data_IF_918086520625
#
_entry.id   IF_918086520625
#
_cell.length_a   1.000
_cell.length_b   1.000
_cell.length_c   1.000
_cell.angle_alpha   90.00
_cell.angle_beta   90.00
_cell.angle_gamma   90.00
#
_symmetry.space_group_name_H-M   'P 1'
#
loop_
_entity.id
_entity.type
_entity.pdbx_description
1 polymer ?
#
# COMPACT_ATOMS: atom_id res chain seq x y z
N UNK A 1 10.01 30.20 -52.99
CA UNK A 1 10.42 30.93 -51.66
C UNK A 1 10.37 30.54 -50.58
N UNK A 2 10.95 29.35 -49.90
CA UNK A 2 11.32 28.46 -48.81
C UNK A 2 12.41 28.01 -48.51
N UNK A 3 13.24 28.83 -48.01
CA UNK A 3 14.60 27.81 -47.77
C UNK A 3 15.33 28.98 -46.49
N UNK A 4 15.12 30.37 -46.52
CA UNK A 4 16.20 30.62 -45.16
C UNK A 4 15.27 30.76 -43.81
N UNK A 5 14.25 30.19 -43.38
CA UNK A 5 13.50 30.17 -42.16
C UNK A 5 14.65 29.45 -41.22
N UNK A 6 15.14 28.27 -41.83
CA UNK A 6 15.69 26.88 -41.02
C UNK A 6 17.23 27.94 -40.69
N UNK A 7 17.96 28.06 -41.80
CA UNK A 7 19.25 28.61 -41.55
C UNK A 7 19.08 30.00 -40.73
N UNK A 8 18.13 31.10 -40.61
CA UNK A 8 17.86 32.26 -39.70
C UNK A 8 17.53 31.49 -38.20
N UNK A 9 16.79 30.53 -38.23
CA UNK A 9 16.89 29.55 -36.57
C UNK A 9 18.23 28.86 -36.58
N UNK A 10 18.64 28.43 -36.99
CA UNK A 10 19.82 27.32 -36.62
C UNK A 10 20.73 27.99 -36.21
N UNK A 11 21.38 29.38 -37.06
CA UNK A 11 22.53 30.77 -36.80
C UNK A 11 22.08 31.33 -35.27
N UNK A 12 20.98 31.60 -35.58
CA UNK A 12 20.57 32.11 -34.07
C UNK A 12 20.66 31.46 -32.85
N UNK A 13 20.20 29.98 -33.07
CA UNK A 13 20.48 28.96 -31.92
C UNK A 13 22.04 28.41 -31.44
N UNK A 14 23.24 28.61 -32.92
CA UNK A 14 24.76 28.17 -32.27
C UNK A 14 25.19 29.28 -31.39
N UNK A 15 24.69 30.74 -31.35
CA UNK A 15 25.66 31.56 -30.17
C UNK A 15 24.63 31.60 -28.89
N UNK A 16 23.62 30.73 -29.03
CA UNK A 16 22.91 30.39 -27.15
C UNK A 16 23.56 29.40 -26.77
N UNK A 17 23.88 29.79 -25.44
CA UNK A 17 24.26 28.91 -24.41
C UNK A 17 23.34 27.51 -24.35
N UNK A 18 24.51 26.30 -24.43
CA UNK A 18 23.52 25.20 -24.79
C UNK A 18 22.42 24.80 -23.35
N UNK A 19 21.18 24.09 -23.74
CA UNK A 19 20.17 23.48 -22.70
C UNK A 19 20.74 22.88 -22.17
N UNK A 20 21.31 21.50 -22.68
CA UNK A 20 22.12 20.45 -21.94
C UNK A 20 22.61 20.59 -20.24
N UNK A 21 22.78 19.89 -19.70
CA UNK A 21 23.36 19.62 -18.53
C UNK A 21 24.07 18.50 -18.62
N UNK A 22 25.56 19.06 -18.06
CA UNK A 22 26.34 17.66 -18.23
C UNK A 22 26.56 16.60 -17.23
N UNK A 23 25.69 16.00 -17.68
CA UNK A 23 25.81 14.45 -16.89
C UNK A 23 26.57 13.81 -16.60
N UNK A 24 27.08 13.35 -15.71
CA UNK A 24 26.88 13.24 -14.84
C UNK A 24 27.22 13.84 -13.61
N UNK A 25 28.22 14.47 -14.43
CA UNK A 25 28.88 15.75 -13.26
C UNK A 25 28.45 17.41 -12.61
N UNK A 26 27.17 17.17 -13.92
CA UNK A 26 26.44 18.55 -13.51
C UNK A 26 25.11 18.07 -13.23
N UNK A 27 24.66 17.66 -11.83
CA UNK A 27 23.40 17.23 -11.57
C UNK A 27 22.08 18.70 -11.12
N UNK A 28 21.07 18.13 -12.06
CA UNK A 28 19.80 18.94 -12.10
C UNK A 28 19.18 19.71 -10.89
N UNK A 29 19.00 20.54 -10.54
CA UNK A 29 18.47 20.96 -9.00
C UNK A 29 17.33 20.78 -9.41
N UNK A 30 16.66 19.91 -8.78
CA UNK A 30 15.44 18.68 -8.69
C UNK A 30 14.50 20.02 -7.98
N UNK A 31 14.99 20.40 -6.63
CA UNK A 31 14.43 21.07 -5.81
C UNK A 31 13.91 22.62 -5.93
N UNK A 32 14.78 22.89 -7.10
CA UNK A 32 14.57 24.37 -7.19
C UNK A 32 13.20 24.26 -8.42
N UNK A 33 13.33 23.53 -9.48
CA UNK A 33 12.93 23.07 -10.49
C UNK A 33 11.46 22.25 -10.67
N UNK A 34 10.86 21.27 -9.71
CA UNK A 34 10.20 20.51 -9.35
C UNK A 34 9.79 20.16 -7.96
N UNK A 35 9.30 21.47 -7.40
CA UNK A 35 9.36 21.19 -5.92
C UNK A 35 7.95 19.80 -5.46
N UNK A 36 7.31 19.56 -5.96
CA UNK A 36 6.06 18.45 -5.91
C UNK A 36 6.94 17.28 -6.88
N UNK A 37 7.98 16.59 -7.48
CA UNK A 37 8.16 16.02 -7.65
C UNK A 37 8.64 14.79 -6.99
N UNK A 38 7.68 13.40 -7.21
CA UNK A 38 7.69 11.87 -6.90
C UNK A 38 9.06 11.09 -7.38
N UNK A 39 9.72 11.14 -6.73
CA UNK A 39 11.28 10.31 -6.78
C UNK A 39 10.87 9.10 -6.07
N UNK A 40 11.95 8.43 -5.62
CA UNK A 40 11.99 6.91 -4.56
C UNK A 40 10.71 7.55 -3.44
N UNK A 41 10.14 6.41 -2.70
CA UNK A 41 9.79 6.06 -1.75
C UNK A 41 10.78 6.49 -0.60
N UNK A 42 10.65 6.53 0.63
CA UNK A 42 11.44 6.80 1.89
C UNK A 42 10.28 6.12 2.96
N UNK A 43 10.18 5.59 4.00
CA UNK A 43 9.77 4.84 5.03
C UNK A 43 10.63 5.23 6.49
N UNK A 44 9.72 6.13 7.22
CA UNK A 44 10.20 6.41 8.55
C UNK A 44 9.64 5.49 9.45
N UNK A 45 10.84 4.17 9.75
CA UNK A 45 9.90 3.13 10.55
C UNK A 45 9.87 3.10 11.91
N UNK A 46 10.60 4.33 12.27
CA UNK A 46 10.09 4.39 13.71
C UNK A 46 9.24 5.01 14.15
N UNK A 47 8.19 5.99 13.01
CA UNK A 47 6.91 5.98 13.20
C UNK A 47 6.03 5.29 12.65
N UNK A 48 6.53 4.18 11.81
CA UNK A 48 5.98 2.92 11.15
C UNK A 48 5.35 1.96 12.19
N UNK A 49 4.00 1.57 11.96
CA UNK A 49 3.07 0.76 13.16
C UNK A 49 3.02 -0.39 12.32
N UNK A 50 3.80 -0.80 10.98
CA UNK A 50 3.61 -2.01 10.39
C UNK A 50 1.84 -2.44 10.19
N UNK A 51 1.22 -1.60 10.08
CA UNK A 51 -0.26 -1.49 9.60
C UNK A 51 -0.53 -2.33 8.34
N UNK A 52 0.25 -2.66 7.40
CA UNK A 52 0.45 -2.95 6.05
C UNK A 52 -0.77 -2.31 5.22
N UNK A 53 -1.21 -1.14 5.51
CA UNK A 53 -2.32 -0.14 4.82
C UNK A 53 -1.80 0.31 3.17
N UNK A 54 -0.15 0.63 3.55
CA UNK A 54 0.71 0.81 1.91
C UNK A 54 0.65 -0.09 0.77
N UNK A 55 0.46 -1.58 2.01
CA UNK A 55 1.04 -2.85 0.86
C UNK A 55 -0.32 -2.86 0.14
N UNK A 56 -1.81 -2.71 0.69
CA UNK A 56 -3.32 -2.73 0.25
C UNK A 56 -3.85 -1.69 -1.09
N UNK A 57 -2.99 -0.37 -0.92
CA UNK A 57 -3.20 0.74 -1.10
C UNK A 57 -2.37 0.49 -2.47
N UNK A 58 -1.06 -0.30 -2.37
CA UNK A 58 -0.31 -0.35 -3.75
C UNK A 58 -1.10 -0.90 -5.44
N UNK A 59 -1.51 -0.46 -6.04
CA UNK A 59 -1.73 -0.83 -7.30
C UNK A 59 -0.96 -1.97 -7.98
N UNK A 60 0.39 -1.70 -7.45
CA UNK A 60 1.35 -2.86 -8.69
C UNK A 60 1.78 -4.19 -7.59
N UNK A 61 1.84 -3.40 -6.12
CA UNK A 61 2.14 -4.58 -5.09
C UNK A 61 3.52 -4.87 -4.69
N UNK A 62 4.21 -3.28 -4.90
CA UNK A 62 5.80 -3.56 -4.88
C UNK A 62 5.99 -3.24 -3.40
N UNK A 63 4.83 -3.46 -2.23
CA UNK A 63 5.31 -3.04 -0.89
C UNK A 63 4.99 -4.45 -0.13
N UNK A 64 5.98 -4.82 0.28
CA UNK A 64 5.21 -6.18 1.13
C UNK A 64 5.74 -5.98 3.01
N UNK A 65 4.42 -5.86 4.02
CA UNK A 65 4.76 -6.08 5.13
C UNK A 65 4.63 -7.05 5.92
N UNK A 66 5.71 -7.30 6.67
CA UNK A 66 5.31 -8.52 7.47
C UNK A 66 5.68 -8.06 9.13
N UNK A 67 4.19 -7.85 9.72
CA UNK A 67 3.80 -7.24 10.72
C UNK A 67 4.14 -8.06 12.17
N UNK A 68 4.12 -9.52 11.38
CA UNK A 68 5.18 -10.96 13.04
C UNK A 68 6.57 -10.45 12.86
N UNK A 69 7.26 -10.49 12.00
CA UNK A 69 8.76 -10.23 11.40
C UNK A 69 9.06 -9.05 11.81
N UNK A 70 8.16 -7.99 12.08
CA UNK A 70 8.91 -6.60 11.96
C UNK A 70 9.46 -5.92 10.53
N UNK A 71 9.08 -6.59 9.44
CA UNK A 71 9.78 -6.37 8.17
C UNK A 71 8.96 -5.46 7.71
N UNK A 72 9.66 -4.44 7.14
CA UNK A 72 8.80 -3.41 6.04
C UNK A 72 9.71 -3.34 4.70
N UNK A 73 9.24 -4.28 3.62
CA UNK A 73 10.29 -4.11 1.97
C UNK A 73 9.41 -3.82 0.81
N UNK A 74 10.59 -2.56 -0.15
CA UNK A 74 10.01 -2.30 -0.73
C UNK A 74 10.75 -2.41 -2.09
N UNK A 75 9.90 -2.71 -3.20
CA UNK A 75 10.76 -3.35 -4.59
C UNK A 75 10.46 -1.97 -5.37
N UNK A 76 11.82 -0.99 -5.43
CA UNK A 76 11.51 0.38 -6.21
C UNK A 76 11.58 0.35 -7.59
N UNK A 77 11.58 -1.30 -8.05
CA UNK A 77 11.50 -1.25 -9.91
C UNK A 77 10.47 -1.27 -9.75
N UNK A 78 9.54 -2.55 -9.39
CA UNK A 78 7.74 -2.18 -9.06
C UNK A 78 7.29 -1.11 -8.94
N UNK A 79 7.70 -0.21 -7.96
CA UNK A 79 6.85 1.00 -7.48
C UNK A 79 6.59 1.89 -8.78
N UNK A 80 5.72 2.58 -9.09
CA UNK A 80 5.60 3.25 -10.41
C UNK A 80 5.40 4.86 -9.96
N UNK A 81 5.81 5.31 -8.33
CA UNK A 81 6.08 6.33 -7.50
C UNK A 81 4.34 7.39 -7.82
N UNK A 82 3.33 6.66 -7.62
CA UNK A 82 2.03 6.96 -7.94
C UNK A 82 1.75 7.89 -6.30
N UNK A 83 2.73 7.96 -5.32
CA UNK A 83 2.42 8.11 -3.99
C UNK A 83 0.81 7.36 -3.00
N UNK A 84 0.02 6.70 -3.97
CA UNK A 84 -0.91 6.24 -3.18
C UNK A 84 -0.65 5.37 -1.93
N UNK A 85 0.68 4.76 -1.75
CA UNK A 85 0.84 4.48 0.09
C UNK A 85 1.00 5.49 0.46
N UNK A 86 1.69 7.06 0.51
CA UNK A 86 1.59 7.89 1.31
C UNK A 86 0.27 8.64 1.87
N UNK A 87 -0.54 8.46 1.03
CA UNK A 87 -1.68 9.06 1.01
C UNK A 87 -2.75 8.44 2.23
N UNK A 88 -2.86 6.59 1.76
CA UNK A 88 -3.25 6.20 2.88
C UNK A 88 -2.59 5.51 4.04
N UNK A 89 -1.50 6.09 4.69
CA UNK A 89 -0.50 5.92 5.51
C UNK A 89 -1.24 6.67 6.53
N UNK A 90 -2.11 6.38 7.98
CA UNK A 90 -2.59 7.05 8.56
C UNK A 90 -1.65 7.47 9.52
N UNK A 91 -0.23 7.20 9.84
CA UNK A 91 0.81 7.58 10.27
C UNK A 91 1.61 8.56 9.67
N UNK A 92 1.30 8.74 8.75
CA UNK A 92 1.98 10.08 7.50
C UNK A 92 3.70 9.34 7.54
N UNK A 93 4.20 7.90 8.02
CA UNK A 93 5.31 7.76 7.88
C UNK A 93 6.10 7.36 6.52
N UNK A 94 5.71 7.37 5.73
CA UNK A 94 5.71 7.12 3.71
C UNK A 94 5.78 8.94 4.11
N UNK A 95 7.16 9.25 2.87
CA UNK A 95 7.37 10.13 2.23
C UNK A 95 8.09 9.60 0.59
N UNK A 96 7.74 10.77 -0.05
CA UNK A 96 7.98 10.49 -1.35
C UNK A 96 9.56 11.77 -1.62
N UNK A 97 10.89 10.96 -2.07
CA UNK A 97 11.63 12.55 -2.21
C UNK A 97 11.64 12.66 -3.22
N UNK A 98 12.90 13.61 -3.75
CA UNK A 98 12.58 14.63 -4.47
C UNK A 98 13.31 13.93 -5.36
N UNK A 99 14.28 13.33 -5.52
CA UNK A 99 15.51 12.69 -6.47
C UNK A 99 14.40 11.27 -6.66
N UNK A 100 14.86 10.90 -8.11
CA UNK A 100 14.91 9.60 -8.72
C UNK A 100 15.98 8.63 -7.86
N UNK A 101 15.33 7.50 -8.29
CA UNK A 101 16.32 5.98 -7.46
C UNK A 101 17.72 6.13 -8.21
N UNK A 102 18.43 5.90 -7.94
CA UNK A 102 20.14 5.90 -8.46
C UNK A 102 20.20 4.81 -9.02
N UNK A 103 20.70 5.20 -10.73
CA UNK A 103 21.34 3.89 -11.48
C UNK A 103 21.92 2.90 -10.64
N UNK A 104 21.46 1.67 -10.66
CA UNK A 104 22.35 0.37 -10.02
C UNK A 104 21.70 -0.41 -11.74
N UNK A 105 23.46 -1.58 -11.61
CA UNK A 105 23.33 -2.45 -12.24
C UNK A 105 22.92 -3.97 -11.41
N UNK A 106 22.78 -3.67 -10.33
CA UNK A 106 22.04 -5.07 -9.87
C UNK A 106 20.50 -4.75 -8.50
N UNK A 107 19.63 -5.36 -9.14
CA UNK A 107 17.58 -5.65 -8.27
C UNK A 107 17.75 -5.43 -6.59
N UNK A 108 18.09 -4.46 -6.35
CA UNK A 108 18.16 -4.48 -4.65
C UNK A 108 16.31 -3.71 -4.18
N UNK A 109 16.01 -5.42 -3.32
CA UNK A 109 14.64 -4.91 -2.55
C UNK A 109 15.07 -4.38 -1.19
N UNK A 110 14.77 -2.92 -1.22
CA UNK A 110 15.01 -2.00 0.23
C UNK A 110 14.25 -2.89 1.42
N UNK A 111 14.86 -3.39 2.29
CA UNK A 111 14.57 -4.01 3.62
C UNK A 111 14.51 -3.07 4.84
N UNK A 112 13.45 -2.81 5.37
CA UNK A 112 13.97 -2.46 7.01
C UNK A 112 13.54 -2.94 7.93
N UNK A 113 13.77 -2.81 9.42
CA UNK A 113 13.03 -3.80 10.33
C UNK A 113 13.18 -3.23 11.24
N UNK A 114 11.84 -3.43 11.68
CA UNK A 114 11.18 -2.20 13.21
C UNK A 114 11.41 -3.61 14.21
N UNK A 115 12.04 -3.17 15.18
CA UNK A 115 11.70 -3.99 16.71
C UNK A 115 10.61 -3.70 17.37
N UNK A 116 9.49 -4.54 17.22
CA UNK A 116 8.08 -4.13 17.90
C UNK A 116 8.44 -4.80 18.93
N UNK A 117 8.18 -4.29 20.35
CA UNK A 117 8.31 -5.03 21.79
C UNK A 117 6.87 -5.70 21.39
N UNK A 118 7.39 -6.94 22.09
CA UNK A 118 5.83 -7.75 21.93
C UNK A 118 5.13 -7.44 22.23
N UNK A 119 4.10 -7.21 22.20
CA UNK A 119 2.97 -6.37 22.65
C UNK A 119 2.61 -6.76 24.08
N UNK A 120 2.93 -5.77 25.09
CA UNK A 120 2.55 -6.09 26.84
C UNK A 120 0.76 -7.05 26.68
N UNK A 121 1.37 -7.89 26.83
CA UNK A 121 -0.19 -9.42 27.26
C UNK A 121 -1.04 -8.34 27.81
N UNK A 122 -2.04 -7.79 26.94
CA UNK A 122 -3.12 -7.29 27.61
C UNK A 122 -3.53 -8.02 29.07
N UNK A 123 -3.48 -7.14 30.08
CA UNK A 123 -3.91 -8.51 31.28
C UNK A 123 -4.83 -8.26 31.23
N UNK A 124 -5.29 -10.09 30.85
CA UNK A 124 -6.32 -10.76 31.13
C UNK A 124 -6.83 -10.31 32.36
N UNK A 125 -8.31 -9.52 31.65
CA UNK A 125 -8.84 -8.59 32.93
C UNK A 125 -9.56 -9.89 34.11
N UNK A 126 -8.23 -9.67 34.70
CA UNK A 126 -8.70 -10.51 35.96
C UNK A 126 -7.80 -9.67 36.86
N UNK A 127 -8.55 -9.10 38.33
CA UNK A 127 -7.90 -8.27 39.49
C UNK A 127 -7.51 -7.06 39.18
N UNK A 128 -8.41 -5.92 39.19
CA UNK A 128 -8.42 -4.61 39.87
C UNK A 128 -9.18 -4.91 41.24
N UNK A 129 -8.70 -5.14 42.16
CA UNK A 129 -9.86 -4.61 43.21
C UNK A 129 -10.75 -3.45 43.66
N UNK A 130 -11.93 -3.50 44.03
CA UNK A 130 -12.82 -2.34 44.28
C UNK A 130 -13.01 -0.94 43.34
N UNK A 131 -13.51 -1.08 42.53
CA UNK A 131 -14.00 -0.57 41.57
C UNK A 131 -15.35 -0.94 40.08
N UNK A 132 -16.32 -1.03 40.58
CA UNK A 132 -17.36 -1.23 39.33
C UNK A 132 -16.64 -1.56 37.83
N UNK A 133 -16.91 -2.81 37.17
CA UNK A 133 -16.32 -3.45 35.74
C UNK A 133 -17.38 -2.87 34.84
N UNK A 134 -17.41 -2.39 33.90
CA UNK A 134 -18.23 -2.24 32.91
C UNK A 134 -18.50 -3.66 32.13
N UNK A 135 -19.86 -3.82 32.60
CA UNK A 135 -20.44 -4.75 32.11
C UNK A 135 -19.69 -5.58 30.46
N UNK A 136 -19.38 -6.24 30.49
CA UNK A 136 -19.73 -7.07 28.86
C UNK A 136 -21.29 -6.31 28.45
N UNK A 137 -21.28 -5.95 27.17
CA UNK A 137 -21.96 -6.13 26.37
C UNK A 137 -23.18 -6.96 26.46
N UNK A 138 -24.53 -6.78 27.38
CA UNK A 138 -25.01 -8.56 27.35
C UNK A 138 -25.24 -8.96 25.79
N UNK A 139 -25.21 -10.54 25.41
CA UNK A 139 -25.77 -10.95 24.44
C UNK A 139 -27.02 -10.11 23.75
N UNK A 140 -27.13 -9.62 22.91
CA UNK A 140 -28.56 -9.12 23.04
C UNK A 140 -29.73 -10.31 22.49
N UNK A 141 -30.43 -10.41 23.78
CA UNK A 141 -31.25 -12.04 23.32
C UNK A 141 -32.21 -11.68 21.95
N UNK A 142 -32.44 -12.26 21.30
CA UNK A 142 -33.41 -12.38 20.03
C UNK A 142 -34.14 -12.58 19.82
N UNK A 143 -35.30 -11.77 19.68
CA UNK A 143 -36.65 -11.96 19.85
C UNK A 143 -37.12 -13.68 19.58
N UNK A 144 -38.15 -14.05 19.81
CA UNK A 144 -38.25 -15.08 19.14
C UNK A 144 -38.63 -15.17 17.72
N UNK A 145 -39.45 -14.22 16.86
CA UNK A 145 -39.25 -13.57 15.59
C UNK A 145 -37.60 -13.81 14.72
N UNK A 146 -37.05 -13.33 15.52
CA UNK A 146 -35.52 -12.64 15.19
C UNK A 146 -35.03 -14.15 14.88
N UNK A 147 -34.87 -15.09 15.89
CA UNK A 147 -34.30 -16.20 15.75
C UNK A 147 -35.08 -17.29 14.20
N UNK A 148 -36.64 -17.01 14.43
CA UNK A 148 -37.32 -18.03 13.37
C UNK A 148 -36.69 -17.48 11.82
N UNK A 149 -36.25 -16.15 11.89
CA UNK A 149 -35.91 -15.66 10.84
C UNK A 149 -33.99 -16.30 9.97
N UNK A 150 -33.50 -16.01 11.46
CA UNK A 150 -32.17 -16.89 11.31
C UNK A 150 -32.20 -18.26 10.48
N UNK A 151 -33.09 -18.76 11.70
CA UNK A 151 -33.05 -20.32 11.07
C UNK A 151 -33.67 -20.89 9.78
N UNK A 152 -34.80 -19.51 9.46
CA UNK A 152 -35.54 -19.65 7.89
C UNK A 152 -34.53 -19.55 6.51
N UNK A 153 -33.65 -18.70 7.32
CA UNK A 153 -32.74 -18.03 6.17
C UNK A 153 -31.15 -19.24 6.05
N UNK A 154 -30.88 -19.98 7.08
CA UNK A 154 -29.59 -20.74 7.34
C UNK A 154 -30.83 -22.16 6.51
N UNK A 155 -32.06 -22.57 6.97
CA UNK A 155 -32.51 -23.66 6.08
C UNK A 155 -32.63 -22.94 4.63
N UNK A 156 -33.05 -22.41 3.96
CA UNK A 156 -32.78 -21.50 2.60
C UNK A 156 -31.45 -21.69 2.17
N UNK A 157 -30.29 -21.26 3.04
CA UNK A 157 -28.64 -21.37 2.86
C UNK A 157 -28.33 -22.95 2.36
N UNK A 158 -29.48 -24.07 3.28
CA UNK A 158 -28.79 -25.76 3.18
C UNK A 158 -29.53 -26.28 2.15
N UNK A 159 -30.34 -25.87 1.93
CA UNK A 159 -31.29 -25.91 0.85
C UNK A 159 -30.69 -25.64 -0.55
N UNK A 160 -30.21 -24.30 -0.87
CA UNK A 160 -29.41 -23.58 -1.85
C UNK A 160 -27.99 -24.43 -2.18
N UNK A 161 -27.30 -24.46 -0.99
CA UNK A 161 -26.01 -25.57 -0.97
C UNK A 161 -26.27 -27.27 -1.40
N UNK A 162 -27.88 -27.71 -1.07
CA UNK A 162 -28.26 -28.85 -1.48
C UNK A 162 -28.16 -29.03 -3.15
N UNK A 163 -29.02 -27.79 -3.44
CA UNK A 163 -29.65 -28.51 -4.76
C UNK A 163 -27.99 -27.95 -5.81
N UNK A 164 -27.40 -27.05 -5.11
CA UNK A 164 -25.95 -26.55 -5.71
C UNK A 164 -25.42 -28.63 -6.11
N UNK A 165 -25.45 -28.86 -4.63
CA UNK A 165 -24.38 -30.06 -4.65
C UNK A 165 -25.20 -31.14 -5.73
N UNK A 166 -26.68 -31.43 -5.97
CA UNK A 166 -27.38 -32.19 -7.04
C UNK A 166 -26.75 -31.99 -8.41
N UNK A 167 -26.84 -30.29 -9.04
CA UNK A 167 -26.51 -29.87 -10.02
C UNK A 167 -25.53 -30.40 -10.50
N UNK A 168 -24.22 -30.43 -9.76
CA UNK A 168 -22.60 -30.93 -9.81
C UNK A 168 -22.67 -32.38 -9.66
N UNK A 169 -23.63 -33.29 -9.09
CA UNK A 169 -23.18 -34.22 -9.30
C UNK A 169 -24.30 -35.31 -10.62
N UNK A 170 -24.85 -34.22 -11.03
CA UNK A 170 -25.47 -34.43 -12.50
C UNK A 170 -24.89 -34.31 -13.34
N UNK A 171 -24.06 -33.03 -13.29
CA UNK A 171 -22.77 -33.26 -14.65
C UNK A 171 -21.43 -34.18 -14.61
N UNK A 172 -21.70 -34.57 -13.27
CA UNK A 172 -20.34 -35.88 -13.35
C UNK A 172 -20.66 -37.57 -13.73
N UNK A 173 -22.09 -37.56 -14.12
CA UNK A 173 -22.60 -39.10 -14.78
C UNK A 173 -22.64 -39.29 -15.91
N UNK A 174 -22.80 -37.97 -16.95
CA UNK A 174 -22.70 -38.12 -18.56
C UNK A 174 -21.72 -37.73 -19.44
N UNK A 175 -20.47 -38.65 -18.46
CA UNK A 175 -19.01 -39.49 -18.99
C UNK A 175 -19.02 -40.51 -19.23
#
# INVERSE_FOLDING_TARGET
>A
MGTFKLGKLTLGSLFKKPVTVRYPYEKRDFEKLFPRMRGHLVNDIDTCILCGMCQRACPVGAITVDRKGGDWTVDPYRCIQCASCTHECPKNCLSMELWPTEPTTELHVISMHKDMPAKPAKPSAKAVDGGSAPAARPKRELTPEQQARIEAARKAAAAKKAAKKTDQSAEQGAE
#
